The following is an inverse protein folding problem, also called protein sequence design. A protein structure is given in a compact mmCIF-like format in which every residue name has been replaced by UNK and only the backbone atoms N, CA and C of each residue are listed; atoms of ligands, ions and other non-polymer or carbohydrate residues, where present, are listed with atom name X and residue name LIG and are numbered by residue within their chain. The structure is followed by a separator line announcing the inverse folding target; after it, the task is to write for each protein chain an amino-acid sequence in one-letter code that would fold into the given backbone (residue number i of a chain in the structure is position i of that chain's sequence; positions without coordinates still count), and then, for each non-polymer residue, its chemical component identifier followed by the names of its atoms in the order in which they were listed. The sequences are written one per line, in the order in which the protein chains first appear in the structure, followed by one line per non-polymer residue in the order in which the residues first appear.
data_IF_569948684929
#
_entry.id   IF_569948684929
#
_cell.length_a   1.000
_cell.length_b   1.000
_cell.length_c   1.000
_cell.angle_alpha   90.00
_cell.angle_beta   90.00
_cell.angle_gamma   90.00
#
_symmetry.space_group_name_H-M   'P 1'
#
loop_
_entity.id
_entity.type
_entity.pdbx_description
1 polymer ?
#
# COMPACT_ATOMS: atom_id res chain seq x y z
N UNK A 1 8.50 36.22 0.68
CA UNK A 1 8.75 34.79 0.46
C UNK A 1 7.35 34.30 -0.03
N UNK A 2 7.32 34.52 -1.34
CA UNK A 2 5.89 34.20 -2.17
C UNK A 2 5.62 33.03 -1.82
N UNK A 3 4.25 32.62 -1.44
CA UNK A 3 4.19 30.97 -1.35
C UNK A 3 3.98 30.79 -2.87
N UNK A 4 4.47 29.69 -3.05
CA UNK A 4 4.09 29.05 -4.69
C UNK A 4 2.39 28.62 -4.54
N UNK A 5 2.02 29.27 -5.78
CA UNK A 5 0.60 29.33 -5.53
C UNK A 5 0.78 27.66 -6.10
N UNK A 6 -0.54 26.66 -5.17
CA UNK A 6 -1.03 25.43 -5.36
C UNK A 6 -1.37 25.01 -6.96
N UNK A 7 -0.34 24.70 -7.81
CA UNK A 7 -0.45 24.36 -8.74
C UNK A 7 -1.53 22.97 -9.25
N UNK A 8 -2.62 23.20 -9.56
CA UNK A 8 -3.29 21.16 -10.18
C UNK A 8 -2.57 21.49 -11.27
N UNK A 9 -2.39 19.89 -11.20
CA UNK A 9 -1.55 19.44 -12.15
C UNK A 9 -3.20 18.34 -12.58
N UNK A 10 -3.23 18.76 -13.94
CA UNK A 10 -3.95 18.11 -15.05
C UNK A 10 -3.96 17.00 -15.55
N UNK A 11 -4.39 16.02 -15.47
CA UNK A 11 -4.06 14.41 -16.41
C UNK A 11 -5.97 14.05 -16.54
N UNK A 12 -5.30 13.33 -18.16
CA UNK A 12 -6.45 13.18 -19.12
C UNK A 12 -6.05 11.53 -19.71
N UNK A 13 -6.32 10.85 -18.87
CA UNK A 13 -6.03 9.40 -19.32
C UNK A 13 -7.48 9.05 -20.48
N UNK A 14 -6.72 8.18 -21.55
CA UNK A 14 -7.54 7.56 -22.60
C UNK A 14 -9.17 6.71 -21.51
N UNK A 15 -8.90 6.42 -20.76
CA UNK A 15 -9.80 5.81 -19.78
C UNK A 15 -9.37 5.74 -18.58
N UNK A 16 -10.76 6.24 -17.26
CA UNK A 16 -10.57 6.14 -16.43
C UNK A 16 -11.22 4.96 -15.84
N UNK A 17 -11.06 4.32 -14.90
CA UNK A 17 -11.80 3.95 -13.68
C UNK A 17 -12.04 4.05 -12.60
N UNK A 18 -13.25 4.06 -12.23
CA UNK A 18 -13.24 4.76 -10.79
C UNK A 18 -15.06 4.34 -10.39
N UNK A 19 -15.19 3.75 -9.12
CA UNK A 19 -16.43 3.36 -8.30
C UNK A 19 -17.19 2.02 -9.56
N UNK A 20 -16.55 1.54 -10.24
CA UNK A 20 -17.16 0.25 -10.74
C UNK A 20 -17.40 0.71 -12.08
N UNK A 21 -17.16 2.19 -12.74
CA UNK A 21 -17.17 2.31 -14.28
C UNK A 21 -16.02 2.56 -14.56
N UNK A 22 -16.04 2.66 -16.06
CA UNK A 22 -14.89 3.07 -16.99
C UNK A 22 -15.85 4.64 -17.60
N UNK A 23 -14.42 5.13 -17.85
CA UNK A 23 -15.47 6.46 -17.46
C UNK A 23 -14.08 7.00 -19.23
N UNK A 24 -14.97 7.87 -20.33
CA UNK A 24 -13.84 7.92 -21.21
C UNK A 24 -14.26 9.38 -21.29
N UNK A 25 -13.07 10.16 -21.60
CA UNK A 25 -12.97 11.81 -21.26
C UNK A 25 -12.72 12.53 -20.53
N UNK A 26 -12.79 11.60 -19.17
CA UNK A 26 -12.53 12.06 -17.74
C UNK A 26 -11.30 12.85 -17.41
N UNK A 27 -11.26 13.59 -16.79
CA UNK A 27 -9.66 14.34 -16.53
C UNK A 27 -9.85 14.50 -15.16
N UNK A 28 -8.60 14.10 -14.25
CA UNK A 28 -8.39 14.23 -12.99
C UNK A 28 -7.14 15.71 -13.14
N UNK A 29 -7.58 16.55 -11.48
CA UNK A 29 -6.64 17.65 -10.96
C UNK A 29 -6.27 16.89 -9.92
N UNK A 30 -5.03 17.39 -10.08
CA UNK A 30 -4.15 16.49 -8.47
C UNK A 30 -3.76 17.58 -7.96
N UNK A 31 -3.58 18.29 -7.02
CA UNK A 31 -3.34 18.66 -5.83
C UNK A 31 -2.01 18.24 -4.58
N UNK A 32 -1.01 18.59 -4.27
CA UNK A 32 -0.21 17.91 -3.66
C UNK A 32 -0.20 16.19 -3.36
N UNK A 33 -0.12 15.60 -4.56
CA UNK A 33 -0.05 14.23 -4.48
C UNK A 33 -1.50 13.54 -4.53
N UNK A 34 -2.36 14.55 -4.17
CA UNK A 34 -3.79 14.04 -4.39
C UNK A 34 -4.99 14.37 -5.66
N UNK A 35 -5.53 13.60 -5.88
CA UNK A 35 -6.97 13.80 -6.53
C UNK A 35 -7.81 14.69 -5.90
N UNK A 36 -8.14 15.75 -6.33
CA UNK A 36 -8.82 16.78 -5.45
C UNK A 36 -10.37 17.02 -6.88
N UNK A 37 -10.04 16.44 -7.75
CA UNK A 37 -11.36 17.31 -9.00
C UNK A 37 -10.89 15.85 -9.92
N UNK A 38 -12.27 15.31 -9.85
CA UNK A 38 -13.09 14.39 -11.06
C UNK A 38 -14.15 14.61 -11.76
N UNK A 39 -14.11 14.94 -13.10
CA UNK A 39 -14.97 15.65 -14.33
C UNK A 39 -15.14 14.96 -15.66
N UNK A 40 -15.97 14.49 -16.01
CA UNK A 40 -16.54 14.51 -17.51
C UNK A 40 -16.54 15.37 -18.11
N UNK A 41 -16.74 16.89 -17.32
CA UNK A 41 -17.38 17.91 -18.49
C UNK A 41 -15.61 19.08 -18.71
N UNK A 42 -15.56 18.52 -19.87
CA UNK A 42 -14.07 19.18 -20.05
C UNK A 42 -14.23 20.52 -20.57
N UNK A 43 -14.38 21.44 -19.86
CA UNK A 43 -14.39 23.23 -19.78
C UNK A 43 -13.24 23.08 -19.11
N UNK A 44 -11.90 22.10 -19.57
CA UNK A 44 -10.61 22.75 -18.42
C UNK A 44 -10.02 24.16 -19.33
N UNK A 45 -10.27 24.96 -19.14
CA UNK A 45 -10.03 26.65 -20.21
C UNK A 45 -8.13 26.12 -20.58
N UNK A 46 -8.39 26.42 -21.65
CA UNK A 46 -6.68 26.68 -22.68
C UNK A 46 -5.61 26.80 -21.89
N UNK A 47 -5.92 27.28 -20.62
CA UNK A 47 -5.03 27.97 -19.73
C UNK A 47 -4.50 27.19 -18.91
N UNK A 48 -4.95 25.35 -18.76
CA UNK A 48 -4.56 24.54 -17.54
C UNK A 48 -3.24 23.59 -18.55
N UNK A 49 -2.10 23.22 -18.32
CA UNK A 49 -1.78 22.13 -19.05
C UNK A 49 -2.23 21.07 -18.88
N UNK A 50 -3.06 20.49 -19.37
CA UNK A 50 -3.21 19.08 -19.26
C UNK A 50 -2.17 17.94 -19.87
N UNK A 51 -1.71 17.16 -19.31
CA UNK A 51 -0.71 16.07 -19.25
C UNK A 51 -2.08 14.76 -19.57
N UNK A 52 -1.92 14.89 -21.24
CA UNK A 52 -2.94 13.39 -21.89
C UNK A 52 -1.69 11.92 -21.82
N UNK A 53 -2.68 11.01 -21.38
CA UNK A 53 -1.95 9.57 -20.86
C UNK A 53 -2.83 8.88 -21.79
N UNK A 54 -2.18 8.13 -22.77
CA UNK A 54 -2.36 6.89 -23.71
C UNK A 54 -2.72 5.51 -22.61
N UNK A 55 -3.53 5.21 -21.58
CA UNK A 55 -3.82 4.58 -20.99
C UNK A 55 -5.04 4.40 -20.10
N UNK A 56 -5.34 3.70 -19.21
CA UNK A 56 -6.16 3.36 -18.04
C UNK A 56 -5.41 3.78 -16.81
N UNK A 57 -6.44 5.19 -16.56
CA UNK A 57 -5.65 5.43 -15.07
C UNK A 57 -6.96 4.67 -13.66
N UNK A 58 -6.45 4.14 -12.62
CA UNK A 58 -7.62 3.60 -11.49
C UNK A 58 -7.28 3.40 -10.61
N UNK A 59 -7.82 3.71 -9.38
CA UNK A 59 -6.96 3.58 -7.57
C UNK A 59 -5.84 2.32 -7.94
N UNK A 60 -5.16 2.35 -6.95
CA UNK A 60 -4.36 1.50 -7.45
C UNK A 60 -4.74 0.50 -6.28
N UNK A 61 -4.38 -0.95 -6.19
CA UNK A 61 -4.50 -1.94 -5.57
C UNK A 61 -4.23 -1.77 -3.87
N UNK A 62 -5.18 -2.32 -2.81
CA UNK A 62 -4.71 -2.57 -1.48
C UNK A 62 -4.44 -3.61 -1.12
N UNK A 63 -3.38 -4.54 -0.54
CA UNK A 63 -3.39 -5.46 -0.29
C UNK A 63 -2.99 -5.60 1.19
N UNK A 64 -4.21 -6.71 1.69
CA UNK A 64 -3.87 -6.48 3.16
C UNK A 64 -2.76 -7.74 3.74
N UNK A 65 -2.61 -8.50 3.20
CA UNK A 65 -1.49 -9.47 3.33
C UNK A 65 -0.75 -9.99 2.35
N UNK A 66 0.60 -9.44 2.70
CA UNK A 66 2.22 -8.85 1.70
C UNK A 66 2.96 -9.67 2.62
N UNK A 67 3.50 -11.35 2.65
CA UNK A 67 4.27 -11.92 3.16
C UNK A 67 5.89 -11.44 3.35
N UNK A 68 5.85 -11.06 1.42
CA UNK A 68 7.41 -11.15 1.08
C UNK A 68 7.00 -10.44 0.02
N UNK A 69 8.13 -9.94 -1.02
CA UNK A 69 8.23 -9.58 -2.64
C UNK A 69 9.66 -9.10 -2.79
N UNK A 70 10.29 -9.55 -4.12
CA UNK A 70 11.23 -8.95 -4.20
C UNK A 70 12.54 -9.46 -4.02
N UNK A 71 12.36 -10.95 -3.26
CA UNK A 71 13.34 -11.71 -2.79
C UNK A 71 13.08 -11.30 -1.61
N UNK A 72 12.65 -10.27 -0.83
CA UNK A 72 12.46 -10.23 0.58
C UNK A 72 11.29 -11.17 1.24
N UNK A 73 11.60 -12.08 2.26
CA UNK A 73 10.39 -12.48 2.96
C UNK A 73 10.60 -11.53 5.04
N UNK A 74 9.75 -10.87 5.18
CA UNK A 74 9.43 -10.08 6.21
C UNK A 74 9.86 -10.97 7.74
N UNK A 75 9.58 -12.10 7.76
CA UNK A 75 9.90 -12.71 8.58
C UNK A 75 11.38 -13.52 9.02
N UNK A 76 11.96 -13.15 7.59
CA UNK A 76 13.92 -13.69 7.88
C UNK A 76 14.34 -12.19 8.08
N UNK A 77 13.51 -11.31 7.50
CA UNK A 77 14.38 -9.66 7.28
C UNK A 77 13.70 -9.01 7.59
N UNK A 78 12.77 -8.90 9.01
CA UNK A 78 11.95 -7.88 9.31
C UNK A 78 12.88 -6.23 9.75
N UNK A 79 12.67 -5.90 9.03
CA UNK A 79 13.43 -4.20 8.84
C UNK A 79 12.39 -3.81 7.77
N UNK A 80 13.02 -2.09 8.12
CA UNK A 80 12.09 -1.15 7.22
C UNK A 80 12.81 -1.02 6.05
N UNK A 81 13.64 -1.06 5.74
CA UNK A 81 14.50 -1.51 4.27
C UNK A 81 13.72 -2.73 3.50
N UNK A 82 13.20 -3.83 4.16
CA UNK A 82 12.88 -4.70 3.75
C UNK A 82 11.24 -4.78 3.05
N UNK A 83 10.57 -3.91 4.13
CA UNK A 83 9.25 -3.35 4.00
C UNK A 83 9.17 -2.72 2.52
N UNK A 84 10.47 -1.88 2.79
CA UNK A 84 9.75 -0.68 1.65
C UNK A 84 9.82 -1.59 0.24
N UNK A 85 11.35 -2.84 0.15
CA UNK A 85 11.74 -3.10 -1.30
C UNK A 85 10.10 -4.44 -1.33
N UNK A 86 9.45 -5.05 -0.49
CA UNK A 86 8.04 -5.56 -0.66
C UNK A 86 6.99 -4.98 -1.31
N UNK A 87 6.71 -3.51 -0.62
CA UNK A 87 6.31 -2.71 -1.19
C UNK A 87 6.81 -1.91 -2.39
N UNK A 88 7.90 -2.13 -2.96
CA UNK A 88 8.50 -1.38 -4.67
C UNK A 88 7.89 -2.94 -5.38
N UNK A 89 8.06 -4.12 -5.04
CA UNK A 89 8.03 -5.27 -5.99
C UNK A 89 6.79 -5.54 -6.14
N UNK A 90 5.58 -4.70 -5.21
CA UNK A 90 4.73 -5.13 -5.41
C UNK A 90 4.00 -3.98 -6.31
N UNK A 91 4.10 -2.65 -6.25
CA UNK A 91 4.05 -1.21 -6.73
C UNK A 91 3.91 -1.72 -8.31
N UNK A 92 4.76 -2.51 -8.90
CA UNK A 92 5.19 -2.86 -10.51
C UNK A 92 4.07 -3.90 -11.00
N UNK A 93 2.91 -3.98 -9.84
CA UNK A 93 1.82 -4.90 -10.82
C UNK A 93 0.54 -4.31 -10.22
N UNK A 94 0.67 -2.33 -9.39
CA UNK A 94 -0.14 -1.84 -9.37
C UNK A 94 -0.89 -1.82 -7.90
N UNK A 95 -0.11 -2.31 -6.80
CA UNK A 95 -0.28 -2.76 -5.77
C UNK A 95 0.12 -1.29 -5.01
N UNK A 96 -0.63 -0.01 -4.68
CA UNK A 96 -0.63 1.19 -4.11
C UNK A 96 -0.40 1.29 -2.55
N UNK A 97 -1.34 0.29 -1.90
CA UNK A 97 -0.77 0.44 0.00
C UNK A 97 -0.89 -1.33 0.21
N UNK A 98 -0.03 -1.22 1.14
CA UNK A 98 0.15 -2.81 1.85
C UNK A 98 -0.24 -2.86 2.87
N UNK A 99 -0.22 -4.75 3.99
CA UNK A 99 -0.06 -4.73 4.91
C UNK A 99 1.12 -5.57 4.75
N UNK A 100 2.24 -5.17 5.13
CA UNK A 100 2.92 -6.28 5.08
C UNK A 100 2.87 -6.89 6.40
N UNK A 101 3.12 -8.78 5.84
CA UNK A 101 2.53 -9.39 7.02
C UNK A 101 3.90 -10.65 7.67
N UNK A 102 3.55 -10.37 8.98
CA UNK A 102 5.26 -11.28 9.64
C UNK A 102 3.89 -12.21 9.93
N UNK A 103 4.30 -13.73 9.52
CA UNK A 103 3.43 -14.89 9.88
C UNK A 103 4.23 -15.16 11.67
N UNK A 104 3.83 -15.99 12.39
CA UNK A 104 3.96 -17.10 13.89
C UNK A 104 5.27 -17.34 13.71
N UNK A 105 6.00 -16.01 14.65
CA UNK A 105 7.51 -16.84 14.81
C UNK A 105 7.51 -16.35 16.16
N UNK A 106 8.99 -16.14 16.67
CA UNK A 106 9.92 -16.02 17.44
C UNK A 106 9.23 -14.60 18.18
N UNK A 107 8.95 -14.37 19.35
CA UNK A 107 8.25 -12.78 19.82
C UNK A 107 9.35 -11.91 19.27
N UNK A 108 10.69 -12.30 19.29
CA UNK A 108 11.71 -11.45 18.92
C UNK A 108 12.01 -11.02 17.69
N UNK A 109 11.22 -11.85 16.37
CA UNK A 109 10.83 -11.27 15.20
C UNK A 109 9.47 -10.64 14.91
N UNK A 110 8.43 -11.34 15.75
CA UNK A 110 7.24 -10.51 15.70
C UNK A 110 7.71 -8.86 16.13
N UNK A 111 8.25 -8.78 17.08
CA UNK A 111 8.68 -7.19 17.81
C UNK A 111 9.45 -6.45 16.83
N UNK A 112 10.22 -7.10 16.43
CA UNK A 112 11.44 -6.29 15.23
C UNK A 112 10.57 -6.24 13.85
N UNK A 113 9.57 -7.00 13.34
CA UNK A 113 8.40 -6.61 12.20
C UNK A 113 7.45 -5.63 12.95
N UNK A 114 6.85 -5.52 14.08
CA UNK A 114 6.36 -4.31 14.82
C UNK A 114 6.93 -2.68 14.90
N UNK A 115 8.53 -3.18 15.10
CA UNK A 115 9.04 -1.52 15.61
C UNK A 115 9.69 -1.50 14.18
N UNK A 116 10.10 -2.38 12.68
CA UNK A 116 10.03 -1.97 11.55
C UNK A 116 9.02 -1.12 11.01
N UNK A 117 7.61 -1.79 11.12
CA UNK A 117 6.28 -1.51 10.72
C UNK A 117 6.46 0.00 11.10
N UNK A 118 6.07 0.36 12.09
CA UNK A 118 5.94 1.43 12.77
C UNK A 118 6.72 2.58 12.30
N UNK A 119 7.51 2.37 12.07
CA UNK A 119 8.88 3.45 11.34
C UNK A 119 8.74 4.10 10.09
N UNK A 120 7.79 2.49 9.36
CA UNK A 120 7.64 2.43 7.28
C UNK A 120 6.51 3.29 7.13
N UNK A 121 5.56 3.36 8.57
CA UNK A 121 4.20 3.52 8.56
C UNK A 121 3.78 4.68 7.52
N UNK A 122 2.72 4.88 6.26
CA UNK A 122 2.49 6.82 6.06
C UNK A 122 3.87 6.85 5.07
N UNK A 123 4.81 5.67 4.74
CA UNK A 123 5.80 6.03 3.60
C UNK A 123 5.63 4.87 2.80
N UNK A 124 5.69 5.51 1.43
CA UNK A 124 5.87 4.71 0.16
C UNK A 124 4.51 3.22 0.43
N UNK A 125 3.40 3.88 0.64
CA UNK A 125 1.70 2.94 0.84
C UNK A 125 1.88 2.27 1.72
N UNK A 126 2.68 2.23 2.87
CA UNK A 126 3.20 1.08 4.15
C UNK A 126 1.73 1.68 4.97
N UNK A 127 0.55 0.71 4.72
CA UNK A 127 -0.38 1.24 5.88
C UNK A 127 -0.94 0.84 7.07
N UNK A 128 -0.15 0.00 7.61
CA UNK A 128 0.29 -0.74 8.53
C UNK A 128 0.99 -1.73 8.78
N UNK A 129 0.89 -2.49 9.67
CA UNK A 129 1.67 -4.33 9.76
C UNK A 129 0.30 -5.06 9.92
N UNK A 130 0.48 -6.13 9.24
CA UNK A 130 -0.57 -7.46 9.24
C UNK A 130 0.25 -8.41 10.12
N UNK A 131 -0.39 -9.31 11.12
CA UNK A 131 0.26 -10.13 12.18
C UNK A 131 -0.44 -11.35 11.71
N UNK A 132 -0.39 -12.40 11.14
CA UNK A 132 -0.71 -13.65 11.04
C UNK A 132 -0.87 -14.90 12.15
N UNK A 133 -1.50 -14.72 12.67
CA UNK A 133 -1.11 -15.55 14.57
C UNK A 133 -0.10 -15.38 15.23
N UNK A 134 0.39 -15.46 16.59
CA UNK A 134 0.92 -16.88 16.81
C UNK A 134 -0.76 -17.81 17.32
N UNK A 135 -1.78 -16.84 17.74
CA UNK A 135 -2.73 -17.60 18.20
C UNK A 135 -3.30 -18.77 16.88
N UNK A 136 -3.14 -19.84 16.68
CA UNK A 136 -4.06 -20.42 15.54
C UNK A 136 -3.67 -21.72 16.19
N UNK A 137 -4.65 -22.78 15.17
CA UNK A 137 -5.01 -23.82 15.64
C UNK A 137 -3.30 -24.40 15.08
N UNK A 138 -3.05 -25.87 15.72
CA UNK A 138 -1.85 -26.25 15.32
C UNK A 138 -2.76 -27.11 14.60
N UNK A 139 -3.34 -27.78 14.27
CA UNK A 139 -4.17 -28.62 13.24
C UNK A 139 -3.84 -27.74 12.14
N UNK A 140 -4.01 -27.14 12.17
CA UNK A 140 -4.61 -26.07 10.74
C UNK A 140 -3.71 -25.34 10.41
N UNK A 141 -2.64 -24.99 11.33
CA UNK A 141 -1.46 -23.91 10.82
C UNK A 141 -0.64 -23.80 9.68
N UNK A 142 -1.13 -24.39 8.50
CA UNK A 142 -0.46 -24.60 7.26
C UNK A 142 1.27 -24.72 7.67
N UNK A 143 1.47 -23.29 6.88
CA UNK A 143 3.23 -23.45 6.92
C UNK A 143 4.12 -22.53 8.37
N UNK A 144 2.72 -22.22 9.32
CA UNK A 144 3.14 -22.26 10.68
C UNK A 144 4.00 -23.31 10.92
N UNK A 145 5.47 -22.34 11.13
CA UNK A 145 6.05 -23.29 12.37
C UNK A 145 5.53 -23.61 13.54
N UNK A 146 5.05 -25.16 14.35
CA UNK A 146 4.56 -25.41 15.44
C UNK A 146 5.01 -24.88 16.68
N UNK A 147 6.32 -24.79 16.40
CA UNK A 147 6.79 -24.46 17.89
C UNK A 147 6.55 -23.02 18.23
N UNK A 148 6.11 -22.21 17.52
CA UNK A 148 5.70 -20.83 17.90
C UNK A 148 4.10 -20.71 17.88
N UNK A 149 3.65 -21.39 17.84
CA UNK A 149 1.95 -21.38 17.85
C UNK A 149 1.90 -21.69 19.28
N UNK A 150 1.23 -20.53 19.85
CA UNK A 150 0.78 -20.48 21.16
C UNK A 150 -0.20 -19.77 21.81
N UNK A 151 -1.39 -20.34 23.00
CA UNK A 151 -2.69 -19.84 23.22
C UNK A 151 -2.58 -18.16 23.58
N UNK A 152 -3.39 -17.47 23.48
CA UNK A 152 -3.46 -16.45 23.32
C UNK A 152 -3.38 -15.97 24.98
N UNK A 153 -2.62 -15.00 25.29
CA UNK A 153 -2.71 -14.41 26.74
C UNK A 153 -2.46 -13.12 26.58
N UNK A 154 -2.59 -12.36 27.35
CA UNK A 154 -2.68 -11.14 27.78
C UNK A 154 -1.16 -10.53 27.51
N UNK A 155 -0.18 -10.77 27.94
CA UNK A 155 1.25 -10.46 27.46
C UNK A 155 1.01 -9.90 25.90
N UNK A 156 0.76 -11.11 25.11
CA UNK A 156 1.29 -10.93 23.84
C UNK A 156 -0.23 -9.63 23.31
N UNK A 157 -0.78 -9.65 23.73
CA UNK A 157 -1.91 -8.50 23.05
C UNK A 157 -1.53 -7.32 23.77
N UNK A 158 -0.76 -6.22 24.62
CA UNK A 158 -0.22 -5.88 25.42
C UNK A 158 0.80 -5.41 24.77
#
# INVERSE_FOLDING_TARGET
VTEAADIIQWIRPSRLFNEGRLHIGAVLGVLNGRVQIFTEDIQVKEAHQVMDFDGIISPGFVDLQVNGGGGVLLNETPTKEAIWDIAKAHRKYGTTGILPTVITDSVSVLSRAVDAAMEAVGQNGILGLHIEGPHISVERRGTHKAEFVRPLDEDTIR
#
